data_IF_023800430199
#
_entry.id   IF_023800430199
#
_cell.length_a   1.000
_cell.length_b   1.000
_cell.length_c   1.000
_cell.angle_alpha   90.00
_cell.angle_beta   90.00
_cell.angle_gamma   90.00
#
_symmetry.space_group_name_H-M   'P 1'
#
loop_
_entity.id
_entity.type
_entity.pdbx_description
1 polymer ?
#
# COMPACT_ATOMS: atom_id res chain seq x y z
N UNK A 1 -39.25 4.15 26.54
CA UNK A 1 -38.30 4.46 24.82
C UNK A 1 -37.07 4.46 24.94
N UNK A 2 -36.43 3.08 24.88
CA UNK A 2 -34.96 3.63 25.39
C UNK A 2 -34.47 4.07 24.03
N UNK A 3 -33.47 4.84 23.46
CA UNK A 3 -33.13 5.80 22.19
C UNK A 3 -31.57 4.70 22.42
N UNK A 4 -31.36 3.55 21.98
CA UNK A 4 -30.51 2.99 21.63
C UNK A 4 -30.17 3.19 20.55
N UNK A 5 -29.30 4.64 20.99
CA UNK A 5 -27.80 5.30 19.97
C UNK A 5 -27.08 4.20 19.57
N UNK A 6 -27.23 4.21 18.22
CA UNK A 6 -26.25 3.02 17.71
C UNK A 6 -25.46 3.57 17.25
N UNK A 7 -24.05 2.89 18.42
CA UNK A 7 -22.75 4.09 18.14
C UNK A 7 -22.43 3.73 16.86
N UNK A 8 -21.93 4.82 15.87
CA UNK A 8 -20.86 4.74 15.05
C UNK A 8 -20.11 4.11 14.78
N UNK A 9 -19.83 3.26 13.82
CA UNK A 9 -18.40 2.65 13.74
C UNK A 9 -17.69 2.93 13.20
N UNK A 10 -16.73 3.35 13.12
CA UNK A 10 -15.45 3.79 13.60
C UNK A 10 -14.10 3.27 13.04
N UNK A 11 -13.53 3.38 11.31
CA UNK A 11 -12.23 3.30 10.93
C UNK A 11 -11.42 4.07 10.72
N UNK A 12 -10.32 3.56 12.04
CA UNK A 12 -9.26 4.84 12.44
C UNK A 12 -8.16 4.34 11.41
N UNK A 13 -8.08 5.28 10.40
CA UNK A 13 -6.68 4.72 9.15
C UNK A 13 -5.58 5.85 9.71
N UNK A 14 -4.17 4.92 10.06
CA UNK A 14 -3.26 5.11 10.55
C UNK A 14 -2.25 5.06 9.34
N UNK A 15 -1.86 6.17 8.48
CA UNK A 15 -1.51 5.90 7.48
C UNK A 15 0.55 6.85 7.90
N UNK A 16 1.52 6.69 6.95
CA UNK A 16 2.59 7.63 6.89
C UNK A 16 3.85 6.81 6.70
N UNK A 17 5.31 7.09 6.61
CA UNK A 17 5.80 6.50 5.45
C UNK A 17 6.69 5.32 6.24
N UNK A 18 7.46 4.43 5.67
CA UNK A 18 8.22 2.92 6.31
C UNK A 18 8.90 3.81 7.24
N UNK A 19 9.07 3.02 8.19
CA UNK A 19 10.34 3.45 9.46
C UNK A 19 9.54 4.56 10.44
N UNK A 20 8.37 4.90 10.10
CA UNK A 20 8.00 5.65 11.09
C UNK A 20 7.01 5.48 12.08
N UNK A 21 6.99 4.31 13.12
CA UNK A 21 6.57 3.69 13.62
C UNK A 21 5.20 3.16 14.13
N UNK A 22 4.51 3.74 12.49
CA UNK A 22 2.66 3.28 12.26
C UNK A 22 2.77 1.96 12.82
N UNK A 23 3.30 0.69 12.99
CA UNK A 23 3.02 -0.83 13.60
C UNK A 23 2.93 -0.47 14.95
N UNK A 24 3.84 -0.08 16.13
CA UNK A 24 3.55 -0.10 17.57
C UNK A 24 2.33 1.03 17.59
N UNK A 25 2.48 1.83 16.88
CA UNK A 25 1.16 2.76 16.95
C UNK A 25 0.03 2.65 17.15
N UNK A 26 -0.20 1.19 16.22
CA UNK A 26 -1.56 1.00 15.47
C UNK A 26 -1.55 -0.13 16.42
N UNK A 27 -1.03 -1.21 17.37
CA UNK A 27 -1.04 -1.65 18.02
C UNK A 27 -1.25 -1.22 19.78
N UNK A 28 -1.18 -0.35 19.77
CA UNK A 28 -0.98 0.36 20.98
C UNK A 28 -2.49 1.14 20.77
N UNK A 29 -3.27 1.98 19.90
CA UNK A 29 -4.35 2.42 19.52
C UNK A 29 -5.52 1.34 19.83
N UNK A 30 -5.35 0.09 19.21
CA UNK A 30 -5.90 -1.27 18.96
C UNK A 30 -6.14 -1.54 20.35
N UNK A 31 -5.46 -1.84 20.94
CA UNK A 31 -5.16 -2.07 22.40
C UNK A 31 -6.31 -1.10 23.42
N UNK A 32 -6.37 0.45 23.03
CA UNK A 32 -7.69 1.14 23.69
C UNK A 32 -8.43 1.12 22.84
N UNK A 33 -8.53 0.85 21.99
CA UNK A 33 -10.49 1.03 21.81
C UNK A 33 -10.48 -0.84 21.31
N UNK A 34 -9.86 -1.86 22.00
CA UNK A 34 -10.10 -2.59 22.03
C UNK A 34 -10.49 -3.63 20.62
N UNK A 35 -10.03 -2.94 19.17
CA UNK A 35 -10.39 -2.97 17.84
C UNK A 35 -9.32 -3.80 17.42
N UNK A 36 -9.66 -4.63 16.29
CA UNK A 36 -8.63 -5.77 15.79
C UNK A 36 -7.70 -4.70 14.45
N UNK A 37 -6.74 -4.94 13.97
CA UNK A 37 -6.25 -4.63 12.78
C UNK A 37 -6.04 -5.40 11.46
N UNK A 38 -6.75 -4.05 10.54
CA UNK A 38 -6.49 -4.33 9.35
C UNK A 38 -5.23 -3.58 8.59
N UNK A 39 -4.48 -4.79 8.14
CA UNK A 39 -3.05 -3.74 7.00
C UNK A 39 -3.61 -3.69 5.80
N UNK A 40 -3.58 -2.13 5.41
CA UNK A 40 -3.52 -1.77 3.93
C UNK A 40 -1.99 -1.13 3.59
N UNK A 41 -1.23 -2.28 3.75
CA UNK A 41 0.14 -3.07 2.97
C UNK A 41 0.32 -3.35 1.93
N UNK A 42 0.23 -3.21 0.67
CA UNK A 42 0.63 -3.92 -0.90
C UNK A 42 1.31 -5.33 -0.94
N UNK A 43 2.17 -4.93 -0.04
CA UNK A 43 3.49 -6.40 0.18
C UNK A 43 3.23 -7.33 1.67
N UNK A 44 3.16 -6.86 2.61
CA UNK A 44 2.81 -7.76 3.92
C UNK A 44 1.71 -8.94 3.83
N UNK A 45 0.38 -8.52 2.64
CA UNK A 45 -0.10 -9.45 2.48
C UNK A 45 0.41 -10.83 2.22
N UNK A 46 1.51 -10.97 1.44
CA UNK A 46 2.01 -12.52 0.75
C UNK A 46 2.78 -12.74 1.90
N UNK A 47 2.42 -14.22 1.79
CA UNK A 47 2.91 -15.25 2.41
C UNK A 47 4.79 -15.09 2.44
N UNK A 48 5.27 -15.48 3.11
CA UNK A 48 6.90 -16.50 2.79
C UNK A 48 7.56 -14.68 2.23
N UNK A 49 7.30 -13.62 3.21
CA UNK A 49 8.31 -12.21 2.87
C UNK A 49 7.78 -11.44 4.30
N UNK A 50 8.08 -12.32 5.40
CA UNK A 50 8.25 -11.68 6.91
C UNK A 50 8.98 -10.38 7.03
N UNK A 51 10.37 -10.76 6.38
CA UNK A 51 11.50 -9.77 6.61
C UNK A 51 11.50 -8.49 5.81
N UNK A 52 11.31 -8.42 4.50
CA UNK A 52 11.84 -7.49 3.97
C UNK A 52 10.82 -7.12 3.37
N UNK A 53 8.98 -6.92 3.51
CA UNK A 53 8.45 -6.04 3.79
C UNK A 53 7.61 -5.56 5.02
N UNK A 54 8.32 -6.34 6.28
CA UNK A 54 8.82 -6.11 7.38
C UNK A 54 7.25 -6.51 8.38
N UNK A 55 6.97 -7.37 8.31
CA UNK A 55 5.53 -7.82 8.74
C UNK A 55 5.65 -8.19 10.71
N UNK A 56 4.69 -7.52 10.97
CA UNK A 56 4.66 -7.42 12.75
C UNK A 56 5.00 -8.86 12.66
N UNK A 57 5.75 -8.63 13.83
CA UNK A 57 6.12 -10.06 14.62
C UNK A 57 5.65 -11.09 15.49
N UNK A 58 5.65 -12.19 15.47
CA UNK A 58 5.03 -13.10 16.29
C UNK A 58 3.94 -12.50 17.74
N UNK A 59 5.26 -11.92 18.40
CA UNK A 59 4.28 -11.12 19.62
C UNK A 59 3.60 -9.76 19.37
N UNK A 60 3.94 -9.01 18.38
CA UNK A 60 2.96 -8.49 17.96
C UNK A 60 1.84 -8.50 17.37
N UNK A 61 1.66 -9.82 16.72
CA UNK A 61 0.28 -10.82 16.23
C UNK A 61 -0.19 -11.02 17.14
N UNK A 62 -0.15 -11.82 18.23
CA UNK A 62 -0.53 -12.42 19.46
C UNK A 62 -1.11 -11.38 20.15
N UNK A 63 -0.64 -10.04 20.15
CA UNK A 63 -1.13 -8.70 20.94
C UNK A 63 -2.44 -8.35 20.78
N UNK A 64 -2.58 -8.63 19.26
CA UNK A 64 -4.17 -7.89 19.01
C UNK A 64 -4.04 -8.55 17.59
N UNK A 65 -5.44 -9.22 17.19
CA UNK A 65 -5.95 -9.56 15.73
C UNK A 65 -5.36 -8.50 14.56
N UNK A 66 -4.93 -9.22 13.78
CA UNK A 66 -4.50 -8.69 12.64
C UNK A 66 -5.25 -9.45 11.15
N UNK A 67 -5.76 -8.93 10.39
CA UNK A 67 -5.88 -9.04 9.23
C UNK A 67 -4.96 -8.33 7.68
N UNK A 68 -4.89 -9.65 6.47
CA UNK A 68 -4.38 -9.35 5.56
C UNK A 68 -2.66 -9.18 5.64
N UNK A 69 -2.04 -9.57 6.78
CA UNK A 69 -1.01 -10.29 7.02
C UNK A 69 -0.88 -11.33 6.33
N UNK A 70 0.07 -11.77 5.80
CA UNK A 70 0.47 -13.15 5.22
C UNK A 70 -1.00 -14.09 4.52
N UNK A 71 -1.98 -13.45 3.97
CA UNK A 71 -3.24 -14.11 3.66
C UNK A 71 -3.43 -14.75 2.38
N UNK A 72 -2.19 -13.72 1.43
CA UNK A 72 -2.35 -14.60 0.36
C UNK A 72 -0.64 -14.70 -0.52
N UNK A 73 -0.70 -15.50 -1.46
CA UNK A 73 0.32 -16.57 -1.89
C UNK A 73 0.98 -15.15 -2.75
N UNK A 74 2.37 -15.62 -3.13
CA UNK A 74 2.82 -14.44 -3.48
C UNK A 74 2.74 -14.36 -5.03
N UNK A 75 1.92 -16.06 -5.67
CA UNK A 75 1.69 -15.89 -6.89
C UNK A 75 0.15 -14.93 -7.26
N UNK A 76 -0.39 -14.99 -6.02
CA UNK A 76 -1.51 -13.85 -6.18
C UNK A 76 -1.39 -12.90 -6.70
N UNK A 77 -1.72 -12.39 -7.56
CA UNK A 77 -2.14 -10.77 -8.04
C UNK A 77 -3.57 -9.97 -7.30
N UNK A 78 -3.18 -8.97 -5.76
CA UNK A 78 -4.25 -8.50 -5.23
C UNK A 78 -3.93 -7.01 -5.63
N UNK A 79 -4.86 -6.80 -6.60
CA UNK A 79 -5.56 -5.70 -7.38
C UNK A 79 -5.87 -4.65 -6.27
N UNK A 80 -5.90 -3.18 -6.42
CA UNK A 80 -6.58 -2.51 -5.74
C UNK A 80 -7.90 -2.22 -5.03
N UNK A 81 -8.64 -2.95 -6.48
CA UNK A 81 -10.31 -2.72 -6.53
C UNK A 81 -10.74 -4.67 -5.57
N UNK A 82 -10.02 -5.86 -6.11
CA UNK A 82 -9.78 -6.66 -4.94
C UNK A 82 -9.59 -6.35 -3.62
N UNK A 83 -8.65 -6.07 -2.83
CA UNK A 83 -8.30 -5.10 -1.84
C UNK A 83 -9.45 -4.69 -1.53
N UNK A 84 -10.14 -3.29 -2.07
CA UNK A 84 -11.30 -2.99 -1.26
C UNK A 84 -12.34 -3.97 -1.58
N UNK A 85 -12.79 -4.71 -2.25
CA UNK A 85 -14.32 -5.76 -2.10
C UNK A 85 -13.70 -7.01 -0.93
N UNK A 86 -12.28 -7.27 -0.38
CA UNK A 86 -11.55 -7.89 0.20
C UNK A 86 -11.91 -7.33 1.37
N UNK A 87 -11.22 -6.21 1.60
CA UNK A 87 -11.31 -5.28 2.57
C UNK A 87 -12.67 -4.74 3.53
N UNK A 88 -13.66 -4.29 2.63
CA UNK A 88 -15.08 -4.28 2.95
C UNK A 88 -15.83 -5.18 3.49
N UNK A 89 -15.75 -6.17 2.93
CA UNK A 89 -16.27 -7.82 3.44
C UNK A 89 -15.64 -8.05 4.90
N UNK A 90 -14.39 -8.01 4.99
CA UNK A 90 -13.49 -7.79 6.58
C UNK A 90 -14.30 -7.10 7.51
N UNK A 91 -14.62 -5.43 7.28
CA UNK A 91 -14.91 -4.62 7.80
C UNK A 91 -16.08 -5.12 8.56
N UNK A 92 -17.03 -5.52 7.55
CA UNK A 92 -18.28 -6.00 7.75
C UNK A 92 -18.39 -6.95 9.00
N UNK A 93 -17.59 -8.10 8.58
CA UNK A 93 -17.64 -8.64 10.11
C UNK A 93 -17.14 -8.40 11.15
N UNK A 94 -16.20 -7.63 10.97
CA UNK A 94 -15.33 -6.93 12.39
C UNK A 94 -16.40 -5.87 13.18
N UNK A 95 -16.85 -5.00 12.14
CA UNK A 95 -18.11 -4.07 12.74
C UNK A 95 -19.06 -4.95 13.53
N UNK A 96 -19.31 -5.95 12.97
CA UNK A 96 -20.60 -6.65 13.95
C UNK A 96 -20.07 -6.81 15.14
N UNK A 97 -19.02 -7.08 15.87
CA UNK A 97 -18.65 -7.09 16.99
C UNK A 97 -17.68 -6.23 17.78
N UNK A 98 -16.96 -4.99 16.79
CA UNK A 98 -16.08 -3.91 17.26
C UNK A 98 -16.82 -2.91 17.06
N UNK A 99 -16.88 -1.56 17.69
CA UNK A 99 -16.99 -0.05 17.55
C UNK A 99 -15.91 0.26 16.23
N UNK A 100 -14.66 -0.15 17.08
CA UNK A 100 -13.70 0.34 16.33
C UNK A 100 -12.85 -0.69 15.56
N UNK A 101 -12.21 -0.26 14.46
CA UNK A 101 -11.22 -1.04 13.39
C UNK A 101 -10.12 -0.25 13.24
N UNK A 102 -8.96 -0.73 13.24
CA UNK A 102 -7.56 0.02 12.86
C UNK A 102 -7.14 -0.03 11.65
N UNK A 103 -7.08 0.20 10.69
CA UNK A 103 -6.47 0.14 9.35
C UNK A 103 -5.11 0.66 9.32
N UNK A 104 -4.03 0.32 9.21
CA UNK A 104 -2.77 0.69 9.12
C UNK A 104 -1.84 0.30 8.16
N UNK A 105 -0.99 0.97 7.09
CA UNK A 105 -0.30 0.90 6.09
C UNK A 105 0.44 2.03 5.43
N UNK A 106 1.09 1.79 4.67
CA UNK A 106 1.69 2.92 3.74
C UNK A 106 1.36 2.80 1.93
N UNK A 107 0.61 1.93 1.84
CA UNK A 107 0.18 1.48 0.17
C UNK A 107 -0.47 2.88 -0.02
N UNK A 108 -0.43 3.82 -0.56
CA UNK A 108 -1.78 5.22 -0.67
C UNK A 108 -2.81 4.61 -1.91
N UNK A 109 -2.53 3.39 -2.56
CA UNK A 109 -3.82 2.87 -3.39
C UNK A 109 -4.98 2.22 -2.58
N UNK A 110 -3.82 1.33 -1.73
CA UNK A 110 -4.67 0.73 -0.65
C UNK A 110 -6.00 1.12 0.02
N UNK A 111 -5.14 2.62 0.90
CA UNK A 111 -6.07 3.40 1.65
C UNK A 111 -6.77 3.94 1.09
N UNK A 112 -6.71 4.85 0.12
CA UNK A 112 -7.56 4.97 -0.76
C UNK A 112 -8.98 4.13 -1.43
N UNK A 113 -8.60 3.10 -1.49
CA UNK A 113 -9.61 2.13 -1.83
C UNK A 113 -10.45 1.98 -0.88
N UNK A 114 -10.15 1.44 0.31
CA UNK A 114 -10.67 1.57 1.52
C UNK A 114 -11.37 2.86 1.56
N UNK A 115 -10.90 3.82 1.65
CA UNK A 115 -11.84 4.74 2.18
C UNK A 115 -12.61 5.72 1.39
N UNK A 116 -12.43 5.32 -0.09
CA UNK A 116 -13.18 6.46 -0.97
C UNK A 116 -13.91 5.68 -2.27
N UNK A 117 -13.31 4.17 -1.99
CA UNK A 117 -13.58 3.32 -3.57
C UNK A 117 -12.18 3.74 -4.67
N UNK A 118 -12.58 2.60 -5.29
CA UNK A 118 -12.30 2.82 -6.86
C UNK A 118 -12.88 3.13 -7.89
N UNK A 119 -12.44 3.57 -9.38
CA UNK A 119 -13.35 3.61 -10.44
C UNK A 119 -13.54 2.00 -10.68
N UNK A 120 -15.20 2.20 -11.74
CA UNK A 120 -15.36 0.81 -11.47
C UNK A 120 -14.85 0.54 -12.89
N UNK A 121 -13.50 -0.12 -13.05
CA UNK A 121 -12.38 -0.48 -14.04
C UNK A 121 -12.48 -1.39 -14.10
N UNK A 122 -12.76 -2.12 -15.78
CA UNK A 122 -12.37 -3.45 -15.78
C UNK A 122 -10.88 -4.36 -15.12
N UNK A 123 -11.05 -5.62 -14.71
CA UNK A 123 -10.11 -6.19 -14.43
C UNK A 123 -9.25 -6.32 -15.64
N UNK A 124 -7.83 -6.42 -15.36
CA UNK A 124 -6.82 -6.46 -16.71
C UNK A 124 -7.80 -7.83 -17.61
N UNK A 125 -7.25 -7.96 -18.46
CA UNK A 125 -7.73 -8.96 -19.62
C UNK A 125 -6.44 -9.56 -19.54
N UNK A 126 -6.15 -11.03 -18.90
CA UNK A 126 -4.51 -12.14 -18.93
C UNK A 126 -3.77 -11.63 -19.93
N UNK A 127 -4.51 -12.01 -21.41
CA UNK A 127 -3.93 -11.89 -22.65
C UNK A 127 -3.38 -10.75 -22.79
N UNK A 128 -4.53 -9.57 -22.94
CA UNK A 128 -4.26 -8.62 -23.21
C UNK A 128 -2.70 -7.91 -22.62
N UNK A 129 -3.04 -7.90 -21.41
CA UNK A 129 -1.65 -7.61 -19.83
C UNK A 129 -0.40 -8.25 -21.26
N UNK A 130 -0.26 -9.61 -21.20
CA UNK A 130 0.50 -10.39 -22.32
C UNK A 130 0.71 -9.45 -23.13
N UNK A 131 0.42 -9.35 -24.17
CA UNK A 131 0.31 -8.56 -25.26
C UNK A 131 0.59 -7.12 -25.24
N UNK A 132 0.55 -6.37 -23.98
CA UNK A 132 1.11 -5.09 -24.12
C UNK A 132 2.41 -5.08 -23.13
N UNK A 133 2.69 -6.16 -22.51
CA UNK A 133 4.31 -6.27 -22.03
C UNK A 133 4.74 -6.96 -23.19
N UNK A 134 4.72 -8.23 -24.35
CA UNK A 134 5.56 -7.72 -25.29
C UNK A 134 5.37 -6.57 -26.15
N UNK A 135 4.61 -5.75 -26.23
CA UNK A 135 4.94 -4.90 -26.92
C UNK A 135 5.69 -3.27 -26.32
N UNK A 136 5.39 -3.67 -25.04
CA UNK A 136 6.46 -2.67 -24.26
C UNK A 136 7.74 -3.70 -24.56
N UNK A 137 7.93 -4.35 -24.68
CA UNK A 137 9.66 -5.37 -24.73
C UNK A 137 10.10 -4.87 -25.93
N UNK A 138 9.59 -5.19 -26.95
CA UNK A 138 9.50 -4.98 -28.22
C UNK A 138 9.86 -3.66 -29.08
N UNK A 139 8.78 -3.07 -29.29
CA UNK A 139 8.69 -2.06 -29.74
C UNK A 139 8.83 -0.42 -29.08
N UNK A 140 9.08 -0.97 -27.38
CA UNK A 140 8.98 0.32 -25.98
C UNK A 140 8.16 1.19 -25.84
N UNK A 141 8.47 1.76 -24.88
CA UNK A 141 7.32 2.54 -24.22
C UNK A 141 6.67 3.96 -25.17
N UNK A 142 7.56 4.50 -25.96
CA UNK A 142 7.34 5.29 -26.97
C UNK A 142 5.81 5.06 -27.88
N UNK A 143 6.30 3.48 -28.85
CA UNK A 143 4.95 3.83 -29.15
C UNK A 143 3.87 3.13 -28.69
N UNK A 144 3.54 2.61 -27.46
CA UNK A 144 2.60 2.50 -26.52
C UNK A 144 1.99 3.68 -25.59
N UNK A 145 2.95 4.99 -25.55
CA UNK A 145 2.04 6.27 -25.48
C UNK A 145 1.58 6.87 -26.38
N UNK A 146 1.98 6.79 -27.88
CA UNK A 146 1.42 6.95 -29.30
C UNK A 146 0.15 6.35 -29.50
N UNK A 147 0.11 5.10 -29.13
CA UNK A 147 -1.44 4.39 -29.21
C UNK A 147 -1.96 4.93 -28.41
N UNK A 148 -1.67 5.30 -26.98
CA UNK A 148 -2.58 5.65 -26.33
C UNK A 148 -3.26 7.56 -26.53
N UNK A 149 -2.50 8.40 -27.40
CA UNK A 149 -2.66 9.55 -27.63
C UNK A 149 -3.82 9.51 -28.80
N UNK A 150 -3.90 8.11 -29.23
CA UNK A 150 -4.78 8.09 -30.33
C UNK A 150 -6.10 7.51 -30.08
N UNK A 151 -6.01 6.83 -28.89
CA UNK A 151 -7.04 5.87 -27.99
C UNK A 151 -7.90 7.25 -27.29
N UNK A 152 -7.32 8.00 -26.44
CA UNK A 152 -7.39 8.80 -25.48
C UNK A 152 -6.69 10.03 -25.15
N UNK A 153 -6.52 11.36 -26.05
CA UNK A 153 -5.80 12.50 -26.15
C UNK A 153 -5.96 13.01 -24.99
N UNK A 154 -7.05 12.73 -24.37
CA UNK A 154 -7.28 13.53 -23.07
C UNK A 154 -6.44 12.99 -22.00
N UNK A 155 -6.33 11.36 -21.50
CA UNK A 155 -5.48 11.12 -20.56
C UNK A 155 -3.56 11.29 -20.82
N UNK A 156 -3.32 10.59 -22.04
CA UNK A 156 -2.49 11.32 -22.96
C UNK A 156 -1.72 12.57 -22.46
N UNK A 157 -2.19 13.48 -22.33
CA UNK A 157 -1.82 15.15 -22.18
C UNK A 157 -1.26 14.88 -20.25
N UNK A 158 -2.20 14.08 -19.20
CA UNK A 158 -1.81 14.19 -17.87
C UNK A 158 -1.39 13.12 -17.63
N UNK A 159 -0.79 11.94 -18.50
CA UNK A 159 -0.34 10.95 -17.54
C UNK A 159 1.23 11.27 -17.85
N UNK A 160 2.18 10.98 -16.92
CA UNK A 160 3.35 10.52 -17.08
C UNK A 160 3.75 9.32 -17.55
N UNK A 161 4.19 9.90 -19.18
CA UNK A 161 4.55 9.02 -20.35
C UNK A 161 6.01 8.39 -19.84
N UNK A 162 6.36 8.74 -18.71
CA UNK A 162 7.68 7.53 -18.48
C UNK A 162 7.93 6.51 -17.61
N UNK A 163 5.98 6.43 -16.75
CA UNK A 163 5.68 5.78 -16.43
C UNK A 163 4.96 4.43 -16.77
N UNK A 164 5.32 3.27 -17.27
CA UNK A 164 5.33 2.41 -18.04
C UNK A 164 3.59 1.59 -17.60
N UNK A 165 3.54 1.65 -16.42
CA UNK A 165 2.47 1.07 -15.70
C UNK A 165 0.98 1.74 -15.84
N UNK A 166 1.27 2.92 -15.85
CA UNK A 166 -0.15 4.14 -16.12
C UNK A 166 -0.17 3.72 -17.76
N UNK A 167 0.82 3.99 -18.78
CA UNK A 167 0.50 4.08 -19.91
C UNK A 167 -0.59 3.03 -20.69
N UNK A 168 0.63 1.32 -19.68
CA UNK A 168 -0.13 0.08 -19.96
C UNK A 168 -1.59 -0.07 -19.47
N UNK A 169 -1.61 0.07 -18.27
CA UNK A 169 -3.14 0.51 -18.25
C UNK A 169 -4.22 0.86 -18.77
N UNK A 170 -3.75 2.11 -19.10
CA UNK A 170 -5.21 2.85 -19.72
C UNK A 170 -5.12 2.92 -20.85
N UNK A 171 -4.02 1.79 -21.98
CA UNK A 171 -4.31 1.05 -23.27
C UNK A 171 -5.18 0.09 -22.98
N UNK A 172 -4.39 -0.69 -22.03
CA UNK A 172 -5.55 -2.02 -21.40
C UNK A 172 -6.97 -1.53 -21.77
N UNK A 173 -7.33 -1.31 -20.64
CA UNK A 173 -8.87 -0.27 -20.36
C UNK A 173 -9.34 0.39 -21.73
N UNK A 174 -8.86 1.28 -22.57
CA UNK A 174 -9.19 1.46 -24.14
C UNK A 174 -9.71 0.13 -24.46
N UNK A 175 -8.86 -0.86 -25.10
CA UNK A 175 -8.93 -1.95 -25.70
C UNK A 175 -9.74 -2.55 -25.35
N UNK A 176 -9.76 -2.87 -23.91
CA UNK A 176 -10.63 -4.10 -23.38
C UNK A 176 -12.07 -3.34 -23.71
N UNK A 177 -12.58 -2.59 -23.26
CA UNK A 177 -13.61 -1.43 -23.34
C UNK A 177 -14.20 -1.05 -24.50
N UNK A 178 -13.43 -0.21 -25.67
CA UNK A 178 -13.98 0.48 -26.64
C UNK A 178 -13.79 2.18 -25.92
N UNK A 179 -13.68 2.48 -24.55
CA UNK A 179 -13.91 3.80 -24.87
C UNK A 179 -12.55 4.47 -24.14
N UNK A 180 -12.61 5.55 -24.19
CA UNK A 180 -11.20 6.04 -23.25
C UNK A 180 -11.17 6.09 -21.87
N UNK A 181 -10.31 5.70 -21.55
CA UNK A 181 -9.62 5.74 -19.87
C UNK A 181 -10.09 7.09 -18.97
N UNK A 182 -9.98 8.15 -19.91
CA UNK A 182 -10.32 9.20 -19.05
C UNK A 182 -11.69 9.32 -18.65
N UNK A 183 -12.42 9.15 -19.49
CA UNK A 183 -14.23 9.01 -19.25
C UNK A 183 -14.34 8.02 -18.40
N UNK A 184 -14.01 6.59 -18.15
CA UNK A 184 -14.43 5.99 -17.18
C UNK A 184 -13.61 6.06 -15.84
N UNK A 185 -12.52 7.06 -16.28
CA UNK A 185 -12.28 7.42 -14.40
C UNK A 185 -13.11 9.14 -14.03
N UNK A 186 -14.25 8.64 -12.92
CA UNK A 186 -15.37 9.42 -12.80
C UNK A 186 -14.13 9.84 -11.37
N UNK A 187 -13.94 9.79 -10.38
CA UNK A 187 -12.95 10.33 -9.78
C UNK A 187 -13.84 10.20 -8.48
N UNK A 188 -15.59 9.86 -8.48
CA UNK A 188 -16.22 9.72 -7.30
C UNK A 188 -15.85 8.94 -6.08
N UNK A 189 -15.99 9.97 -5.15
CA UNK A 189 -15.77 8.94 -3.91
C UNK A 189 -17.31 8.01 -3.46
N UNK A 190 -16.80 7.03 -2.97
CA UNK A 190 -17.80 6.10 -2.46
C UNK A 190 -18.17 6.62 -1.05
N UNK A 191 -19.85 6.54 -0.71
CA UNK A 191 -20.05 6.72 1.09
C UNK A 191 -19.80 5.75 1.30
N UNK A 192 -18.98 5.29 2.69
CA UNK A 192 -18.86 4.47 3.44
C UNK A 192 -19.79 4.52 4.73
N UNK A 193 -20.03 2.88 4.96
CA UNK A 193 -21.29 2.54 6.01
C UNK A 193 -20.38 2.96 7.78
N UNK A 194 -19.80 3.52 7.67
CA UNK A 194 -18.50 3.87 8.71
C UNK A 194 -18.19 5.28 9.01
N UNK A 195 -17.80 5.79 9.88
CA UNK A 195 -17.10 7.05 10.09
C UNK A 195 -15.64 6.76 9.72
N UNK A 196 -14.85 7.58 9.32
CA UNK A 196 -13.18 7.46 8.64
C UNK A 196 -12.46 8.59 9.39
N UNK A 197 -11.46 8.21 10.23
CA UNK A 197 -11.03 9.02 10.70
C UNK A 197 -9.23 8.63 10.52
N UNK A 198 -8.63 9.84 9.48
CA UNK A 198 -7.33 9.57 9.24
C UNK A 198 -6.41 10.55 10.42
N UNK A 199 -5.09 9.21 10.43
CA UNK A 199 -4.41 9.81 11.15
C UNK A 199 -2.75 9.75 10.89
N UNK A 200 -2.07 10.75 10.49
CA UNK A 200 -1.15 10.39 9.58
C UNK A 200 0.47 10.57 10.64
N UNK A 201 1.42 9.91 10.40
CA UNK A 201 2.65 9.66 11.37
C UNK A 201 3.27 10.36 10.69
N UNK A 202 4.29 11.21 11.36
CA UNK A 202 5.43 12.11 10.67
C UNK A 202 6.66 12.35 11.69
N UNK A 203 7.70 12.04 11.21
CA UNK A 203 8.61 12.15 11.66
C UNK A 203 9.84 13.36 11.05
N UNK A 204 10.64 13.76 11.70
CA UNK A 204 11.92 14.82 11.43
C UNK A 204 12.37 14.25 10.50
N UNK A 205 12.69 14.56 9.26
CA UNK A 205 13.56 14.16 8.00
C UNK A 205 15.09 13.54 8.26
N UNK A 206 15.74 13.49 9.31
CA UNK A 206 16.63 12.60 9.94
C UNK A 206 16.86 12.11 10.81
N UNK A 207 15.55 12.22 11.57
CA UNK A 207 15.48 10.86 12.48
C UNK A 207 14.60 9.78 11.66
N UNK A 208 13.66 10.25 10.69
CA UNK A 208 13.04 8.89 9.62
C UNK A 208 14.35 8.28 8.90
N UNK A 209 14.76 8.82 8.37
CA UNK A 209 16.17 8.38 7.65
C UNK A 209 16.88 7.57 8.65
N UNK A 210 17.10 7.69 9.65
CA UNK A 210 18.30 7.05 10.43
C UNK A 210 17.46 5.78 11.17
N UNK A 211 16.29 6.07 10.79
CA UNK A 211 14.93 4.56 11.71
C UNK A 211 15.04 4.18 10.45
N UNK A 212 14.85 4.29 9.16
CA UNK A 212 15.24 3.11 8.20
C UNK A 212 16.51 2.24 7.76
N UNK A 213 17.51 3.35 8.09
CA UNK A 213 18.89 2.70 7.76
C UNK A 213 19.04 1.71 9.04
N UNK A 214 18.85 2.05 10.19
CA UNK A 214 19.17 1.10 10.77
C UNK A 214 17.94 -0.05 10.90
N UNK A 215 16.82 0.26 10.44
CA UNK A 215 15.59 -1.36 9.87
C UNK A 215 16.54 -2.18 9.06
N UNK A 216 16.75 -1.30 8.23
CA UNK A 216 17.61 -2.28 6.73
C UNK A 216 18.79 -3.00 7.54
N UNK A 217 19.59 -2.37 8.70
CA UNK A 217 20.58 -2.95 8.85
C UNK A 217 19.56 -4.13 9.69
N UNK A 218 19.01 -4.17 10.60
CA UNK A 218 18.30 -5.17 11.56
C UNK A 218 17.73 -6.01 10.52
N UNK A 219 17.06 -5.78 9.59
CA UNK A 219 16.59 -6.84 8.51
C UNK A 219 17.69 -7.94 7.40
N UNK A 220 19.08 -7.45 7.56
CA UNK A 220 20.03 -8.05 7.59
C UNK A 220 20.66 -9.03 7.99
N UNK A 221 20.76 -8.63 9.46
CA UNK A 221 21.01 -9.34 10.77
C UNK A 221 20.13 -10.45 10.76
N UNK A 222 18.36 -10.27 10.18
CA UNK A 222 17.46 -11.28 10.31
C UNK A 222 17.23 -12.24 9.55
N UNK A 223 18.25 -12.28 8.42
CA UNK A 223 18.63 -12.67 7.55
C UNK A 223 17.74 -12.35 5.96
N UNK A 224 17.22 -11.50 5.92
CA UNK A 224 17.08 -10.81 4.62
C UNK A 224 17.30 -11.03 3.27
N UNK A 225 18.73 -11.20 3.07
CA UNK A 225 19.67 -12.08 2.40
C UNK A 225 18.93 -13.24 1.79
N UNK A 226 19.07 -14.29 3.14
CA UNK A 226 18.27 -16.01 2.53
C UNK A 226 17.08 -15.58 2.43
N UNK A 227 15.96 -14.76 2.61
CA UNK A 227 14.94 -14.64 2.46
C UNK A 227 14.73 -14.69 0.73
N UNK A 228 15.44 -13.22 0.42
CA UNK A 228 15.83 -12.96 -0.80
C UNK A 228 15.97 -14.39 -2.12
N UNK A 229 17.05 -14.78 -1.58
CA UNK A 229 17.59 -16.36 -2.25
C UNK A 229 16.70 -17.42 -2.24
N UNK A 230 15.78 -17.39 -1.36
CA UNK A 230 15.00 -18.68 -1.67
C UNK A 230 13.74 -18.28 -2.59
N UNK A 231 13.89 -16.95 -2.70
CA UNK A 231 12.17 -15.90 -3.29
C UNK A 231 13.34 -15.81 -4.69
N UNK A 232 13.85 -15.71 -5.24
CA UNK A 232 14.87 -15.67 -6.26
C UNK A 232 14.17 -16.47 -7.63
N UNK A 233 13.57 -17.56 -7.63
CA UNK A 233 12.98 -18.58 -8.78
C UNK A 233 12.18 -17.49 -9.13
N UNK A 234 11.32 -16.81 -8.00
CA UNK A 234 9.94 -16.80 -8.80
C UNK A 234 10.44 -14.95 -8.52
N UNK A 235 11.23 -14.56 -8.92
CA UNK A 235 11.74 -12.71 -9.03
C UNK A 235 10.32 -12.30 -9.76
N UNK A 236 10.19 -12.44 -11.17
CA UNK A 236 9.07 -12.08 -11.62
C UNK A 236 8.02 -11.38 -11.60
N UNK A 237 7.64 -12.24 -10.52
CA UNK A 237 6.09 -12.01 -9.78
C UNK A 237 6.32 -10.77 -9.40
N UNK A 238 4.77 -10.03 -9.56
CA UNK A 238 4.62 -8.50 -9.20
C UNK A 238 4.70 -8.65 -7.68
N UNK A 239 4.75 -9.13 -6.40
CA UNK A 239 5.08 -9.43 -4.97
C UNK A 239 6.20 -9.00 -4.87
N UNK A 240 7.19 -9.70 -5.47
CA UNK A 240 8.84 -9.37 -5.58
C UNK A 240 9.27 -8.70 -6.03
N UNK A 241 8.32 -7.52 -7.28
CA UNK A 241 8.75 -6.01 -7.50
C UNK A 241 9.10 -5.06 -6.16
N UNK A 242 9.65 -5.13 -5.60
CA UNK A 242 9.91 -4.21 -4.15
C UNK A 242 11.54 -4.05 -3.64
N UNK A 243 11.41 -3.02 -2.83
CA UNK A 243 12.36 -2.69 -2.55
C UNK A 243 13.06 -4.19 -1.64
N UNK A 244 14.21 -4.32 -1.45
CA UNK A 244 14.96 -5.34 -0.10
C UNK A 244 15.50 -6.28 -1.58
N UNK A 245 14.15 -7.32 -2.33
CA UNK A 245 14.34 -8.03 -2.80
C UNK A 245 15.00 -7.59 -4.25
N UNK A 246 14.81 -6.62 -5.07
CA UNK A 246 14.72 -6.37 -6.92
C UNK A 246 16.65 -6.58 -6.44
N UNK A 247 17.14 -4.90 -5.24
CA UNK A 247 18.38 -5.06 -5.60
C UNK A 247 19.79 -6.19 -4.80
N UNK A 248 18.89 -7.43 -3.47
CA UNK A 248 19.37 -8.60 -4.12
C UNK A 248 19.43 -9.19 -5.34
N UNK A 249 17.93 -9.21 -5.94
CA UNK A 249 17.81 -10.07 -7.45
C UNK A 249 19.52 -9.78 -8.44
N UNK A 250 19.70 -8.52 -8.53
CA UNK A 250 20.44 -7.69 -9.14
C UNK A 250 22.00 -8.27 -8.65
N UNK A 251 21.84 -8.21 -7.14
CA UNK A 251 23.33 -8.99 -6.28
C UNK A 251 23.51 -10.41 -6.99
N UNK A 252 22.55 -11.25 -6.98
CA UNK A 252 22.49 -12.88 -7.75
C UNK A 252 22.34 -12.95 -8.56
N UNK A 253 22.08 -11.62 -9.87
CA UNK A 253 22.90 -11.96 -11.26
C UNK A 253 24.25 -11.27 -11.21
N UNK A 254 24.79 -10.91 -10.45
CA UNK A 254 26.26 -10.48 -10.56
C UNK A 254 26.41 -9.33 -11.37
N UNK A 255 25.11 -8.47 -11.10
CA UNK A 255 25.43 -6.73 -11.27
C UNK A 255 25.98 -5.83 -11.04
N UNK A 256 25.71 -6.18 -9.59
CA UNK A 256 26.11 -5.52 -9.05
C UNK A 256 26.75 -6.19 -7.05
N UNK A 257 27.30 -5.45 -6.42
CA UNK A 257 28.24 -6.42 -5.44
C UNK A 257 27.66 -5.99 -4.36
N UNK A 258 27.58 -7.04 -3.25
CA UNK A 258 26.57 -7.09 -2.11
C UNK A 258 26.61 -5.70 -1.28
N UNK A 259 27.85 -5.05 -0.95
CA UNK A 259 27.55 -3.76 -0.37
C UNK A 259 26.98 -2.62 -1.65
N UNK A 260 27.13 -2.79 -2.48
CA UNK A 260 26.27 -2.09 -3.46
C UNK A 260 24.82 -2.44 -3.39
N UNK A 261 24.36 -3.59 -3.15
CA UNK A 261 22.52 -3.88 -2.76
C UNK A 261 22.02 -3.16 -1.59
N UNK A 262 23.26 -3.72 -0.70
CA UNK A 262 22.94 -3.06 0.69
C UNK A 262 22.76 -0.91 1.00
N UNK A 263 23.64 -0.80 0.16
CA UNK A 263 23.45 0.96 0.12
C UNK A 263 22.26 1.22 -0.87
N UNK A 264 21.72 -0.08 -1.51
CA UNK A 264 20.87 0.92 -2.60
C UNK A 264 19.66 0.36 -1.82
N UNK A 265 19.06 -0.82 -1.17
CA UNK A 265 18.26 -0.94 -0.17
C UNK A 265 17.58 0.63 0.56
N UNK A 266 19.01 0.50 1.02
CA UNK A 266 19.13 1.96 2.47
C UNK A 266 18.54 3.37 1.78
N UNK A 267 18.87 4.10 -0.07
CA UNK A 267 18.51 5.06 -0.74
C UNK A 267 17.16 4.49 -0.75
N UNK A 268 16.67 3.58 -1.50
CA UNK A 268 15.40 3.08 -2.51
C UNK A 268 14.41 3.12 -1.19
N UNK A 269 14.71 2.73 0.09
CA UNK A 269 13.84 2.94 0.48
C UNK A 269 13.43 3.89 1.61
N UNK A 270 14.32 5.07 1.63
CA UNK A 270 13.94 5.96 2.13
C UNK A 270 13.51 7.13 0.77
N UNK A 271 13.42 7.23 -0.33
CA UNK A 271 13.29 7.47 -1.55
C UNK A 271 11.73 6.68 -1.34
N UNK A 272 11.21 5.58 -1.07
CA UNK A 272 9.81 5.16 -1.28
C UNK A 272 9.57 5.41 -0.28
N UNK A 273 10.02 6.06 1.07
CA UNK A 273 9.14 6.83 1.74
C UNK A 273 9.00 8.40 2.18
N UNK A 274 9.76 9.10 1.48
CA UNK A 274 9.71 9.75 0.61
C UNK A 274 8.61 10.20 -0.04
N UNK A 275 7.76 8.77 -1.24
CA UNK A 275 6.99 8.98 -2.25
C UNK A 275 5.92 9.00 -1.58
N UNK A 276 5.52 8.25 -0.18
CA UNK A 276 4.61 8.18 0.91
C UNK A 276 4.30 8.88 1.10
N UNK A 277 5.17 9.93 2.11
CA UNK A 277 4.75 11.42 2.48
C UNK A 277 3.99 12.12 1.43
N UNK A 278 4.69 12.30 0.24
CA UNK A 278 4.34 13.04 -0.64
C UNK A 278 2.63 12.89 -0.97
N UNK A 279 2.28 11.32 -1.58
CA UNK A 279 1.30 10.94 -1.20
C UNK A 279 0.38 11.14 -0.44
N UNK A 280 0.68 10.93 0.85
CA UNK A 280 -0.20 11.10 2.12
C UNK A 280 -0.65 12.56 2.32
N UNK A 281 -0.28 13.87 2.36
CA UNK A 281 0.23 15.24 2.20
C UNK A 281 -0.81 15.88 1.40
N UNK A 282 -1.36 15.33 0.09
CA UNK A 282 -2.37 15.74 -0.62
C UNK A 282 -3.67 15.40 -0.27
N UNK A 283 -3.87 14.86 0.88
CA UNK A 283 -5.48 14.37 1.52
C UNK A 283 -5.02 15.30 2.67
N UNK A 284 -5.90 16.55 2.72
CA UNK A 284 -6.37 17.43 3.73
C UNK A 284 -6.91 17.03 5.04
N UNK A 285 -7.87 15.66 4.91
CA UNK A 285 -8.46 15.10 6.13
C UNK A 285 -7.47 14.56 7.35
N UNK A 286 -5.81 14.14 6.84
CA UNK A 286 -5.30 13.51 7.16
C UNK A 286 -4.93 14.59 8.28
N UNK A 287 -5.12 14.30 9.82
CA UNK A 287 -4.10 14.85 11.09
C UNK A 287 -2.88 14.20 11.36
N UNK A 288 -1.68 15.11 10.95
CA UNK A 288 -0.71 14.60 11.13
C UNK A 288 -0.04 14.59 13.10
N UNK A 289 0.56 13.93 13.36
CA UNK A 289 1.07 13.92 14.80
C UNK A 289 2.66 13.20 15.13
N UNK A 290 3.02 13.23 15.73
CA UNK A 290 4.17 12.11 15.70
C UNK A 290 3.69 10.66 16.80
N UNK A 291 4.45 9.86 16.68
CA UNK A 291 4.63 8.43 16.66
C UNK A 291 4.32 8.55 18.10
N UNK A 292 4.27 8.80 19.15
CA UNK A 292 4.49 8.22 20.64
C UNK A 292 3.64 9.97 21.22
N UNK A 293 2.87 10.28 20.64
CA UNK A 293 1.92 11.82 21.05
C UNK A 293 0.33 10.46 21.03
N UNK A 294 0.36 9.74 21.62
CA UNK A 294 -0.74 8.92 22.02
C UNK A 294 -1.95 9.65 22.50
N UNK A 295 -1.82 10.63 23.18
CA UNK A 295 -3.17 11.61 24.10
C UNK A 295 -3.50 12.38 22.84
N UNK A 296 -2.79 13.26 22.27
CA UNK A 296 -3.61 14.14 20.89
C UNK A 296 -4.43 13.28 20.14
N UNK A 297 -3.69 11.98 19.61
CA UNK A 297 -4.29 11.19 18.94
C UNK A 297 -5.37 10.59 19.40
N UNK A 298 -5.67 10.24 20.77
CA UNK A 298 -7.40 9.73 21.66
C UNK A 298 -7.90 10.67 21.53
N UNK A 299 -7.62 12.03 21.73
CA UNK A 299 -8.15 13.28 21.92
C UNK A 299 -9.01 13.45 20.76
N UNK A 300 -8.18 13.59 19.63
CA UNK A 300 -8.75 13.76 18.36
C UNK A 300 -9.76 13.03 17.66
N UNK A 301 -9.35 11.44 17.96
CA UNK A 301 -10.45 10.81 17.69
C UNK A 301 -11.90 10.48 18.36
N UNK A 302 -12.03 11.01 20.00
CA UNK A 302 -12.69 10.98 20.50
C UNK A 302 -13.99 12.13 20.11
N UNK A 303 -13.19 13.10 20.13
CA UNK A 303 -13.81 14.53 20.41
C UNK A 303 -13.89 15.25 18.99
N UNK A 304 -12.90 14.70 17.81
CA UNK A 304 -13.10 15.41 16.31
C UNK A 304 -12.35 16.52 16.39
N UNK A 305 -12.37 17.05 15.42
CA UNK A 305 -11.90 18.61 15.37
C UNK A 305 -12.34 19.37 16.08
N UNK A 306 -11.46 19.88 17.32
CA UNK A 306 -11.55 20.78 17.72
C UNK A 306 -10.61 22.15 16.97
#
# INVERSE_FOLDING_TARGET
MIITTMSTKRLLVIVGPTGSGKTDLSIRLAGHYAAPILSTDSRQVYRGMPIGTAQPTFDQLQAVEHHFIASHDIKDYLSCGEYEVQALARLEKLFAGHDYVVAVGGAGLYVRALCEGMDDLPQADESLREEMDRWLAEEGLGVLAEKLRELDPEYYRIVDLNNPARVVRALEVCLQTGMPYSRQRTGIRRARPFEIVKIGVDLPREELYDRINRRVDRMLADGLEAEARALYPYRELNALQTVGYREFFDYFDGRIGYDEAVELIKRNSRRYAKRQLTWFRRDPEIRWFRPDDDAAMINYIDFGKS
#
